data_IF_912639968695
#
_entry.id   IF_912639968695
#
_cell.length_a   1.000
_cell.length_b   1.000
_cell.length_c   1.000
_cell.angle_alpha   90.00
_cell.angle_beta   90.00
_cell.angle_gamma   90.00
#
_symmetry.space_group_name_H-M   'P 1'
#
loop_
_entity.id
_entity.type
_entity.pdbx_description
1 polymer ?
#
# COMPACT_ATOMS: atom_id res chain seq x y z
N UNK A 1 -1.84 4.74 -10.83
CA UNK A 1 -2.16 5.36 -9.58
C UNK A 1 -3.54 6.23 -9.75
N UNK A 2 -4.09 5.37 -9.02
CA UNK A 2 -5.89 5.47 -8.24
C UNK A 2 -6.07 6.42 -6.98
N UNK A 3 -6.60 7.96 -7.14
CA UNK A 3 -6.25 8.72 -6.26
C UNK A 3 -7.94 8.63 -5.66
N UNK A 4 -8.46 8.20 -6.10
CA UNK A 4 -10.00 8.32 -5.84
C UNK A 4 -10.47 9.63 -5.75
N UNK A 5 -9.76 10.55 -6.32
CA UNK A 5 -10.06 11.96 -6.15
C UNK A 5 -9.83 12.82 -4.92
N UNK A 6 -9.00 12.08 -3.77
CA UNK A 6 -8.42 12.31 -2.68
C UNK A 6 -7.60 13.54 -2.25
N UNK A 7 -6.38 13.64 -1.23
CA UNK A 7 -5.53 14.20 -0.98
C UNK A 7 -4.42 13.83 -1.78
N UNK A 8 -4.05 12.60 -1.74
CA UNK A 8 -3.33 11.72 -2.59
C UNK A 8 -2.71 12.31 -3.78
N UNK A 9 -3.21 12.83 -4.57
CA UNK A 9 -3.30 13.37 -5.92
C UNK A 9 -2.25 14.21 -5.82
N UNK A 10 -2.32 15.31 -4.72
CA UNK A 10 -1.10 16.08 -4.87
C UNK A 10 0.48 15.48 -4.12
N UNK A 11 0.31 14.28 -4.09
CA UNK A 11 1.84 13.72 -3.40
C UNK A 11 2.30 12.42 -4.49
N UNK A 12 1.44 11.54 -4.32
CA UNK A 12 1.87 10.52 -4.61
C UNK A 12 2.36 10.44 -6.33
N UNK A 13 1.59 10.96 -7.48
CA UNK A 13 1.87 10.67 -8.75
C UNK A 13 3.30 11.52 -8.82
N UNK A 14 3.35 12.48 -8.45
CA UNK A 14 4.75 13.70 -8.15
C UNK A 14 5.90 12.94 -7.77
N UNK A 15 5.66 11.84 -6.74
CA UNK A 15 6.64 11.44 -5.75
C UNK A 15 7.01 10.45 -6.62
N UNK A 16 6.22 9.37 -7.65
CA UNK A 16 6.80 8.40 -8.44
C UNK A 16 7.33 8.97 -9.39
N UNK A 17 7.01 9.53 -10.32
CA UNK A 17 7.42 11.05 -11.42
C UNK A 17 9.18 11.33 -10.94
N UNK A 18 9.27 11.75 -9.95
CA UNK A 18 10.42 11.76 -9.13
C UNK A 18 11.41 11.33 -8.65
N UNK A 19 10.93 9.76 -8.67
CA UNK A 19 11.45 8.46 -8.41
C UNK A 19 12.30 8.08 -10.34
N UNK A 20 11.60 8.63 -11.18
CA UNK A 20 11.85 8.19 -12.60
C UNK A 20 10.67 7.25 -13.21
N UNK A 21 9.67 7.10 -12.35
CA UNK A 21 8.13 6.24 -12.85
C UNK A 21 7.75 7.15 -14.21
N UNK A 22 7.45 6.42 -15.25
CA UNK A 22 6.31 6.76 -15.90
C UNK A 22 4.83 6.53 -15.39
N UNK A 23 4.05 7.32 -15.28
CA UNK A 23 2.98 7.77 -14.24
C UNK A 23 1.39 8.31 -15.12
N UNK A 24 1.08 7.06 -15.00
CA UNK A 24 -0.65 7.38 -15.50
C UNK A 24 -1.52 7.26 -14.47
N UNK A 25 -2.36 9.03 -14.24
CA UNK A 25 -3.41 8.82 -13.44
C UNK A 25 -4.67 8.89 -13.74
N UNK A 26 -5.55 8.12 -12.99
CA UNK A 26 -7.06 7.89 -12.85
C UNK A 26 -7.81 8.54 -11.86
N UNK A 27 -8.80 8.67 -12.05
CA UNK A 27 -9.74 8.87 -11.01
C UNK A 27 -9.09 10.44 -10.08
N UNK A 28 -8.89 11.21 -10.54
CA UNK A 28 -8.31 12.99 -9.74
C UNK A 28 -9.29 13.76 -9.83
N UNK A 29 -10.05 13.68 -10.35
CA UNK A 29 -10.86 14.73 -10.63
C UNK A 29 -12.11 14.45 -9.75
N UNK A 30 -13.14 15.59 -8.74
CA UNK A 30 -14.12 15.33 -7.74
C UNK A 30 -15.25 15.99 -9.42
N UNK A 31 -15.40 16.76 -10.23
CA UNK A 31 -15.79 18.36 -10.64
C UNK A 31 -16.63 17.26 -11.46
N UNK A 32 -16.71 16.51 -12.46
CA UNK A 32 -18.14 16.02 -13.26
C UNK A 32 -19.41 15.68 -12.27
N UNK A 33 -19.50 15.37 -11.28
CA UNK A 33 -20.57 15.31 -10.39
C UNK A 33 -20.55 15.42 -8.95
N UNK A 34 -19.34 16.23 -8.89
CA UNK A 34 -19.70 16.67 -6.64
C UNK A 34 -19.47 14.96 -5.82
N UNK A 35 -18.52 13.95 -7.16
CA UNK A 35 -18.66 12.75 -6.37
C UNK A 35 -17.80 11.86 -6.58
N UNK A 36 -17.06 11.05 -5.59
CA UNK A 36 -16.13 10.33 -5.97
C UNK A 36 -15.93 9.63 -7.32
N UNK A 37 -15.17 9.27 -7.48
CA UNK A 37 -15.50 8.44 -8.97
C UNK A 37 -15.69 6.73 -8.77
N UNK A 38 -15.24 6.59 -7.74
CA UNK A 38 -15.38 5.21 -7.07
C UNK A 38 -15.94 5.56 -5.97
N UNK A 39 -16.45 4.44 -4.96
CA UNK A 39 -16.24 3.82 -3.56
C UNK A 39 -15.01 3.90 -3.15
N UNK A 40 -15.18 4.82 -1.80
CA UNK A 40 -13.63 5.66 -1.11
C UNK A 40 -12.84 4.66 -0.79
N UNK A 41 -12.86 3.21 -0.21
CA UNK A 41 -12.29 2.17 0.51
C UNK A 41 -11.95 1.40 -0.61
N UNK A 42 -10.36 1.72 -0.73
CA UNK A 42 -9.39 1.01 -1.67
C UNK A 42 -9.17 -0.66 -1.76
N UNK A 43 -10.70 -1.16 -1.68
CA UNK A 43 -10.47 -2.38 -1.93
C UNK A 43 -10.88 -2.96 -3.13
N UNK A 44 -10.45 -4.31 -3.38
CA UNK A 44 -10.61 -5.03 -5.44
C UNK A 44 -11.81 -4.73 -5.41
N UNK A 45 -12.87 -4.60 -4.90
CA UNK A 45 -14.09 -4.76 -6.00
C UNK A 45 -14.30 -3.16 -5.99
N UNK A 46 -13.74 -2.02 -5.46
CA UNK A 46 -14.07 -0.37 -5.65
C UNK A 46 -12.64 -0.14 -6.99
N UNK A 47 -11.80 -1.00 -6.76
CA UNK A 47 -10.55 -1.15 -7.81
C UNK A 47 -10.61 -1.45 -9.34
N UNK A 48 -11.84 -1.91 -9.67
CA UNK A 48 -12.07 -2.16 -10.80
C UNK A 48 -11.27 -1.45 -12.41
N UNK A 49 -11.54 -0.24 -12.11
CA UNK A 49 -10.93 0.98 -13.12
C UNK A 49 -9.24 0.40 -13.13
N UNK A 50 -8.71 0.64 -11.96
CA UNK A 50 -7.40 0.75 -11.85
C UNK A 50 -6.94 -0.86 -12.03
N UNK A 51 -7.51 -1.93 -12.07
CA UNK A 51 -7.12 -3.42 -11.95
C UNK A 51 -7.03 -3.56 -13.90
N UNK A 52 -8.15 -2.75 -14.24
CA UNK A 52 -8.21 -2.80 -15.53
C UNK A 52 -6.67 -1.96 -16.05
N UNK A 53 -6.81 -1.15 -15.98
CA UNK A 53 -5.66 -0.19 -16.47
C UNK A 53 -4.70 -0.52 -16.33
N UNK A 54 -3.84 -1.31 -15.66
CA UNK A 54 -2.70 -2.06 -15.12
C UNK A 54 -2.63 -3.53 -16.18
N UNK A 55 -3.72 -3.84 -16.15
CA UNK A 55 -3.88 -5.03 -17.18
C UNK A 55 -3.77 -5.21 -18.59
N UNK A 56 -4.46 -3.70 -19.18
CA UNK A 56 -4.33 -3.10 -20.49
C UNK A 56 -3.46 -2.51 -20.91
N UNK A 57 -3.23 -1.47 -19.79
CA UNK A 57 -1.90 -0.67 -20.18
C UNK A 57 -0.69 -1.36 -20.43
N UNK A 58 -0.48 -2.90 -19.66
CA UNK A 58 0.75 -3.31 -19.30
C UNK A 58 1.89 -2.42 -18.32
N UNK A 59 1.15 -2.04 -17.22
CA UNK A 59 2.08 -1.60 -16.28
C UNK A 59 2.56 -2.23 -15.19
N UNK A 60 3.53 -2.10 -14.76
CA UNK A 60 4.23 -2.63 -13.65
C UNK A 60 3.43 -3.11 -12.46
N UNK A 61 2.92 -2.27 -11.97
CA UNK A 61 2.37 -1.75 -10.85
C UNK A 61 1.44 -0.95 -10.91
N UNK A 62 0.18 -1.28 -10.17
CA UNK A 62 -0.57 -0.11 -9.79
C UNK A 62 -1.06 0.30 -7.87
N UNK A 63 -1.06 1.44 -7.83
CA UNK A 63 -1.62 2.31 -6.52
C UNK A 63 -2.85 2.87 -6.42
N UNK A 64 -3.69 2.47 -5.59
CA UNK A 64 -5.04 2.87 -5.03
C UNK A 64 -4.63 3.64 -3.93
N UNK A 65 -5.34 4.86 -3.23
CA UNK A 65 -5.82 5.61 -1.76
C UNK A 65 -6.96 5.38 -1.95
N UNK A 66 -7.13 6.02 -0.25
CA UNK A 66 -8.54 6.85 -0.15
C UNK A 66 -8.60 8.13 0.15
N UNK A 67 -9.20 8.90 0.41
CA UNK A 67 -9.86 9.95 0.31
C UNK A 67 -8.80 11.30 1.07
N UNK A 68 -8.02 10.31 2.41
CA UNK A 68 -6.79 11.42 2.90
C UNK A 68 -5.80 10.38 2.24
N UNK A 69 -5.39 9.32 2.05
CA UNK A 69 -4.42 8.49 1.33
C UNK A 69 -3.31 8.04 2.74
N UNK A 70 -3.83 7.87 3.44
CA UNK A 70 -3.52 7.04 4.66
C UNK A 70 -3.49 5.70 4.24
N UNK A 71 -4.34 5.26 3.31
CA UNK A 71 -4.50 3.88 3.03
C UNK A 71 -3.58 3.74 1.97
N UNK A 72 -3.02 2.42 1.57
CA UNK A 72 -2.16 2.31 0.41
C UNK A 72 -2.93 0.60 -0.09
N UNK A 73 -3.58 0.73 -1.85
CA UNK A 73 -4.07 -0.78 -2.15
C UNK A 73 -2.76 -0.40 -3.09
N UNK A 74 -2.26 -1.90 -3.26
CA UNK A 74 -1.46 -2.72 -4.52
C UNK A 74 -1.51 -3.63 -5.73
N UNK A 75 -1.95 -3.02 -6.80
CA UNK A 75 -2.16 -3.90 -7.81
C UNK A 75 -0.61 -4.50 -8.63
N UNK A 76 -0.78 -5.81 -8.73
CA UNK A 76 0.46 -6.27 -9.32
C UNK A 76 -0.03 -6.22 -10.95
N UNK A 77 1.14 -6.35 -11.84
CA UNK A 77 1.30 -6.21 -13.16
C UNK A 77 -0.12 -7.31 -13.97
N UNK A 78 -0.44 -8.40 -13.52
CA UNK A 78 -1.34 -9.11 -13.76
C UNK A 78 -2.43 -8.81 -13.06
N UNK A 79 -3.03 -7.29 -12.94
CA UNK A 79 -4.13 -6.80 -12.55
C UNK A 79 -4.48 -7.59 -11.08
N UNK A 80 -3.46 -8.29 -10.30
CA UNK A 80 -4.21 -8.96 -8.89
C UNK A 80 -3.81 -7.73 -7.92
N UNK A 81 -5.33 -7.92 -7.19
CA UNK A 81 -4.83 -6.65 -5.95
C UNK A 81 -4.75 -7.51 -4.96
N UNK A 82 -3.40 -7.17 -4.12
CA UNK A 82 -2.70 -8.00 -2.92
C UNK A 82 -3.70 -6.87 -1.75
N UNK A 83 -3.50 -8.24 -0.29
CA UNK A 83 -3.68 -7.81 0.39
C UNK A 83 -2.84 -6.68 1.32
N UNK A 84 -3.37 -5.83 1.82
CA UNK A 84 -3.35 -4.94 2.74
C UNK A 84 -1.56 -4.90 3.19
N UNK A 85 -1.48 -6.70 3.91
CA UNK A 85 -0.08 -6.65 4.50
C UNK A 85 0.74 -7.22 3.43
N UNK A 86 0.78 -7.41 2.53
CA UNK A 86 1.96 -8.16 1.86
C UNK A 86 2.57 -6.96 1.57
N UNK A 87 1.99 -5.77 1.10
CA UNK A 87 2.97 -4.62 1.28
C UNK A 87 3.92 -4.24 2.16
N UNK A 88 3.25 -4.19 3.71
CA UNK A 88 3.81 -4.15 4.52
C UNK A 88 5.28 -5.57 4.86
N UNK A 89 4.66 -6.48 4.58
CA UNK A 89 5.64 -7.51 4.56
C UNK A 89 6.82 -7.64 3.60
N UNK A 90 6.44 -7.24 2.56
CA UNK A 90 7.89 -7.00 1.60
C UNK A 90 8.73 -5.62 2.12
N UNK A 91 8.23 -4.70 2.50
CA UNK A 91 9.09 -3.56 3.38
C UNK A 91 9.68 -4.14 4.69
N UNK A 92 9.11 -5.03 5.45
CA UNK A 92 9.57 -5.35 6.55
C UNK A 92 10.92 -6.24 5.98
N UNK A 93 10.93 -7.13 5.02
CA UNK A 93 11.92 -8.08 4.68
C UNK A 93 12.88 -7.44 3.98
N UNK A 94 12.58 -6.27 3.17
CA UNK A 94 13.47 -5.59 3.21
C UNK A 94 14.21 -4.76 3.90
N UNK A 95 13.71 -4.11 5.20
CA UNK A 95 14.32 -3.16 6.13
C UNK A 95 15.07 -4.63 6.94
N UNK A 96 14.78 -5.75 7.16
CA UNK A 96 15.82 -6.87 8.02
C UNK A 96 16.64 -7.18 7.26
N UNK A 97 16.62 -7.83 5.49
CA UNK A 97 17.56 -7.53 5.37
C UNK A 97 19.10 -6.56 4.89
N UNK A 98 18.45 -5.38 5.29
CA UNK A 98 19.26 -4.30 5.56
C UNK A 98 19.80 -4.40 7.02
N UNK A 99 19.33 -4.38 7.87
CA UNK A 99 19.53 -5.24 9.30
C UNK A 99 20.76 -6.11 9.69
N UNK A 100 20.51 -7.28 8.77
CA UNK A 100 21.29 -8.65 9.10
C UNK A 100 22.84 -7.87 10.25
N UNK A 101 23.38 -6.91 10.09
CA UNK A 101 24.76 -6.18 10.43
C UNK A 101 24.56 -5.51 11.82
N UNK A 102 23.55 -5.17 12.41
CA UNK A 102 23.37 -4.54 13.25
C UNK A 102 23.31 -5.28 14.75
N UNK A 103 23.55 -4.55 16.06
CA UNK A 103 23.86 -4.97 16.96
C UNK A 103 22.31 -5.04 17.44
N UNK A 104 21.71 -4.30 17.27
CA UNK A 104 20.13 -4.21 17.94
C UNK A 104 19.06 -4.86 17.59
N UNK A 105 18.26 -5.63 18.42
CA UNK A 105 16.95 -5.81 18.27
C UNK A 105 16.21 -5.78 16.79
N UNK A 106 15.86 -5.71 15.99
CA UNK A 106 14.41 -5.37 15.42
C UNK A 106 13.52 -5.66 15.73
N UNK A 107 12.40 -4.90 16.34
CA UNK A 107 11.28 -4.61 16.50
C UNK A 107 10.71 -4.53 15.84
N UNK A 108 9.35 -5.25 15.04
CA UNK A 108 7.78 -4.65 14.63
C UNK A 108 6.87 -4.75 15.14
N UNK A 109 6.06 -3.84 15.11
CA UNK A 109 4.86 -3.58 16.17
C UNK A 109 3.70 -3.78 15.26
N UNK A 110 2.77 -4.69 15.16
CA UNK A 110 1.25 -4.91 14.24
C UNK A 110 0.20 -5.11 15.38
N UNK A 111 -0.90 -4.63 14.46
CA UNK A 111 -2.22 -5.12 15.25
C UNK A 111 -2.14 -6.62 15.17
N UNK A 112 -3.70 -6.79 15.86
CA UNK A 112 -4.27 -8.36 16.45
C UNK A 112 -4.46 -8.60 15.05
N UNK A 113 -5.30 -8.00 14.26
CA UNK A 113 -5.75 -8.63 12.98
C UNK A 113 -4.66 -8.76 11.84
N UNK A 114 -3.71 -8.22 11.77
CA UNK A 114 -2.63 -8.31 10.56
C UNK A 114 -2.22 -9.79 10.59
N UNK A 115 -2.23 -10.01 9.42
CA UNK A 115 -1.42 -11.73 9.08
C UNK A 115 -0.30 -12.24 10.04
N UNK A 116 -0.14 -13.30 9.93
CA UNK A 116 0.29 -14.31 10.72
C UNK A 116 2.01 -14.40 9.79
N UNK A 117 1.89 -13.78 8.66
CA UNK A 117 3.00 -13.80 7.92
C UNK A 117 3.91 -12.81 8.70
N UNK A 118 3.76 -11.92 9.31
CA UNK A 118 5.07 -10.55 10.01
C UNK A 118 5.86 -11.82 10.77
N UNK A 119 5.05 -12.63 11.75
CA UNK A 119 6.04 -13.82 13.06
C UNK A 119 6.90 -14.59 11.89
N UNK A 120 6.54 -15.03 10.86
CA UNK A 120 6.92 -16.02 9.95
C UNK A 120 8.23 -14.91 9.25
N UNK A 121 8.56 -14.01 8.70
CA UNK A 121 9.54 -13.00 8.12
C UNK A 121 10.20 -13.02 9.11
N UNK A 122 9.96 -12.51 10.71
CA UNK A 122 10.59 -11.87 12.12
C UNK A 122 11.23 -13.37 11.96
N UNK A 123 10.77 -14.18 12.39
CA UNK A 123 11.67 -15.70 12.94
C UNK A 123 12.87 -16.08 11.63
N UNK A 124 12.63 -16.08 10.86
CA UNK A 124 13.26 -16.14 9.64
C UNK A 124 15.03 -15.10 9.52
N UNK A 125 14.82 -13.81 10.57
CA UNK A 125 15.50 -12.80 10.35
C UNK A 125 15.68 -12.83 11.83
N UNK A 126 15.74 -13.41 12.71
CA UNK A 126 15.71 -13.37 14.00
C UNK A 126 15.12 -12.08 14.82
N UNK A 127 14.53 -11.49 14.28
CA UNK A 127 13.69 -10.13 14.88
C UNK A 127 12.58 -10.50 15.55
N UNK A 128 12.20 -9.47 16.25
CA UNK A 128 10.25 -9.64 17.38
C UNK A 128 8.91 -9.27 16.63
N UNK A 129 8.32 -9.28 16.88
CA UNK A 129 6.90 -8.90 16.54
C UNK A 129 6.23 -8.38 17.99
N UNK A 130 5.79 -7.48 17.95
CA UNK A 130 5.20 -6.90 19.36
C UNK A 130 3.33 -6.84 18.44
N UNK A 131 2.37 -7.46 19.45
CA UNK A 131 1.16 -7.48 18.62
C UNK A 131 0.27 -6.29 20.05
N UNK A 132 -0.36 -5.67 19.18
CA UNK A 132 -1.42 -4.70 19.90
C UNK A 132 -2.97 -4.76 19.96
N UNK A 133 -3.57 -3.70 20.61
CA UNK A 133 -4.94 -4.20 19.68
C UNK A 133 -5.28 -3.62 18.94
N UNK A 134 -6.69 -3.65 17.98
CA UNK A 134 -7.00 -3.13 16.84
C UNK A 134 -7.33 -1.62 17.04
N UNK A 135 -6.59 -0.82 16.20
CA UNK A 135 -6.60 0.60 16.23
C UNK A 135 -5.30 1.76 16.12
N UNK A 136 -4.97 2.61 15.33
CA UNK A 136 -4.01 3.17 15.40
C UNK A 136 -3.36 3.96 16.09
N UNK A 137 -4.05 4.15 17.21
CA UNK A 137 -3.11 4.86 18.21
C UNK A 137 -2.12 4.05 19.14
N UNK A 138 -2.33 2.44 18.93
CA UNK A 138 -1.46 2.15 19.16
C UNK A 138 -0.59 1.41 18.72
N UNK A 139 0.15 2.45 17.56
CA UNK A 139 1.21 1.77 16.96
C UNK A 139 1.62 2.88 16.36
N UNK A 140 1.23 4.11 17.17
CA UNK A 140 2.18 5.29 16.77
C UNK A 140 2.77 5.82 18.28
#
# INVERSE_FOLDING_TARGET
VDTGAGAGKHATPQMLEGMGCEVKVINDDLTKKKKFPREIEPIQNNLKDLIMEVWQGKCDVGFAHDCDADRLAIIGDKGTCYPEDIGLALIMEHQLKNYENQTEEFIFITNLASSLMFDVIAEKYGARVIRTPIGEIFLV
#
